data_IF_869797364150
#
_entry.id   IF_869797364150
#
_cell.length_a   1.000
_cell.length_b   1.000
_cell.length_c   1.000
_cell.angle_alpha   90.00
_cell.angle_beta   90.00
_cell.angle_gamma   90.00
#
_symmetry.space_group_name_H-M   'P 1'
#
loop_
_entity.id
_entity.type
_entity.pdbx_description
1 polymer ?
#
# COMPACT_ATOMS: atom_id res chain seq x y z
N UNK A 1 -0.72 9.59 12.42
CA UNK A 1 -1.24 10.52 11.67
C UNK A 1 -3.03 9.95 11.49
N UNK A 2 -3.45 9.96 11.79
CA UNK A 2 -4.65 9.07 11.58
C UNK A 2 -4.98 9.02 10.24
N UNK A 3 -5.74 8.03 9.73
CA UNK A 3 -6.28 7.18 8.67
C UNK A 3 -7.26 6.36 9.13
N UNK A 4 -8.48 7.08 7.79
CA UNK A 4 -9.40 5.39 7.74
C UNK A 4 -9.66 4.33 6.92
N UNK A 5 -9.90 3.83 7.91
CA UNK A 5 -9.81 2.27 6.90
C UNK A 5 -10.87 1.92 6.53
N UNK A 6 -11.13 1.37 5.13
CA UNK A 6 -12.19 0.91 4.58
C UNK A 6 -12.52 -0.68 5.38
N UNK A 7 -13.61 -1.40 5.48
CA UNK A 7 -13.69 -2.66 6.11
C UNK A 7 -13.08 -3.58 5.83
N UNK A 8 -12.62 -3.12 4.32
CA UNK A 8 -11.80 -4.27 4.03
C UNK A 8 -10.58 -3.97 4.11
N UNK A 9 -9.76 -3.03 3.78
CA UNK A 9 -8.24 -2.69 4.65
C UNK A 9 -8.17 -3.51 6.09
N UNK A 10 -8.92 -3.01 7.22
CA UNK A 10 -9.08 -3.51 8.46
C UNK A 10 -8.82 -4.70 8.41
N UNK A 11 -9.95 -5.67 7.89
CA UNK A 11 -9.81 -7.29 7.95
C UNK A 11 -8.67 -7.65 6.81
N UNK A 12 -8.10 -7.25 6.09
CA UNK A 12 -6.70 -7.29 5.95
C UNK A 12 -5.82 -6.91 6.59
N UNK A 13 -5.80 -6.15 7.13
CA UNK A 13 -4.88 -5.56 8.15
C UNK A 13 -4.87 -6.57 9.19
N UNK A 14 -5.58 -6.78 9.70
CA UNK A 14 -5.98 -7.84 10.86
C UNK A 14 -5.95 -9.86 10.72
N UNK A 15 -5.79 -10.27 9.27
CA UNK A 15 -6.16 -11.37 9.25
C UNK A 15 -4.26 -11.66 8.72
N UNK A 16 -3.78 -10.70 8.77
CA UNK A 16 -2.50 -10.67 7.90
C UNK A 16 -1.45 -9.88 8.91
N UNK A 17 -1.84 -10.13 10.41
CA UNK A 17 -1.64 -9.31 11.67
C UNK A 17 -0.05 -8.10 11.16
N UNK A 18 -0.81 -7.22 10.47
CA UNK A 18 -0.08 -5.74 10.05
C UNK A 18 -0.49 -4.95 10.88
N UNK A 19 0.37 -4.37 11.97
CA UNK A 19 -0.23 -2.78 12.90
C UNK A 19 -0.43 -1.96 12.15
N UNK A 20 -1.64 -1.14 12.64
CA UNK A 20 -1.58 0.35 11.92
C UNK A 20 -0.14 1.10 11.81
N UNK A 21 0.06 1.05 12.76
CA UNK A 21 1.82 1.62 12.47
C UNK A 21 2.77 1.43 11.78
N UNK A 22 2.74 0.19 11.20
CA UNK A 22 3.63 -0.60 10.55
C UNK A 22 3.22 0.06 8.85
N UNK A 23 1.80 0.07 8.48
CA UNK A 23 0.92 0.96 7.60
C UNK A 23 1.40 2.24 7.60
N UNK A 24 0.80 2.81 8.73
CA UNK A 24 1.61 4.52 8.60
C UNK A 24 2.66 4.54 8.67
N UNK A 25 3.72 4.03 8.98
CA UNK A 25 5.14 3.65 8.47
C UNK A 25 5.44 4.20 7.40
N UNK A 26 4.71 2.99 6.66
CA UNK A 26 5.31 2.99 4.68
C UNK A 26 4.29 3.96 3.92
N UNK A 27 3.46 4.46 4.23
CA UNK A 27 2.89 5.51 3.71
C UNK A 27 3.25 7.06 4.04
N UNK A 28 4.25 7.25 5.39
CA UNK A 28 5.30 8.44 5.71
C UNK A 28 6.35 8.72 4.89
N UNK A 29 6.83 7.10 4.89
CA UNK A 29 7.75 6.39 3.94
C UNK A 29 8.04 5.46 3.43
N UNK A 30 7.55 6.14 2.16
CA UNK A 30 7.54 4.73 1.03
C UNK A 30 8.32 4.54 0.34
N UNK A 31 9.02 3.39 0.16
CA UNK A 31 10.46 3.04 -0.84
C UNK A 31 9.95 3.63 -1.89
N UNK A 32 8.42 3.20 -2.60
CA UNK A 32 8.06 3.67 -3.62
C UNK A 32 6.49 4.18 -3.48
N UNK A 33 6.51 4.98 -4.72
CA UNK A 33 4.85 5.27 -4.77
C UNK A 33 4.21 5.51 -6.28
N UNK A 34 3.04 4.88 -6.37
CA UNK A 34 2.55 4.15 -7.57
C UNK A 34 0.85 5.62 -7.98
N UNK A 35 0.79 5.80 -9.13
CA UNK A 35 -0.88 6.44 -9.16
C UNK A 35 -1.43 5.08 -10.11
N UNK A 36 -2.22 4.35 -9.13
CA UNK A 36 -3.05 3.22 -9.72
C UNK A 36 -3.76 3.97 -11.15
N UNK A 37 -3.99 4.19 -12.24
CA UNK A 37 -4.63 5.13 -13.32
C UNK A 37 -5.77 4.56 -13.28
N UNK A 38 -6.56 2.87 -13.20
CA UNK A 38 -7.95 2.59 -13.31
C UNK A 38 -8.83 3.39 -12.62
N UNK A 39 -8.18 3.31 -11.28
CA UNK A 39 -8.70 3.58 -10.14
C UNK A 39 -8.89 5.32 -9.34
N UNK A 40 -7.76 6.07 -9.63
CA UNK A 40 -6.96 7.26 -9.25
C UNK A 40 -6.53 6.91 -7.88
N UNK A 41 -6.49 6.04 -7.25
CA UNK A 41 -5.55 5.90 -5.84
C UNK A 41 -4.14 5.57 -6.07
N UNK A 42 -3.84 6.23 -4.85
CA UNK A 42 -2.15 6.08 -4.34
C UNK A 42 -2.01 4.30 -3.88
N UNK A 43 -0.39 4.68 -4.75
CA UNK A 43 -0.34 2.94 -3.96
C UNK A 43 0.93 3.45 -3.28
N UNK A 44 1.24 3.14 -1.89
CA UNK A 44 2.55 3.22 -1.04
C UNK A 44 2.99 1.84 -1.40
N UNK A 45 4.17 1.67 -1.47
CA UNK A 45 4.76 0.16 -1.38
C UNK A 45 6.34 0.69 -0.21
N UNK A 46 6.40 -0.32 0.74
CA UNK A 46 7.85 -0.70 1.67
C UNK A 46 7.80 -1.59 2.28
N UNK A 47 9.09 -2.02 2.70
CA UNK A 47 9.58 -3.07 3.44
C UNK A 47 8.55 -3.11 4.30
N UNK A 48 8.32 -4.53 5.38
CA UNK A 48 7.62 -4.96 6.43
C UNK A 48 8.87 -5.22 7.26
N UNK A 49 8.77 -3.76 8.68
CA UNK A 49 9.59 -4.25 9.67
C UNK A 49 9.21 -5.31 10.36
N UNK A 50 7.93 -5.94 10.66
CA UNK A 50 7.65 -7.19 11.16
C UNK A 50 8.14 -8.39 10.31
N UNK A 51 8.41 -8.17 9.18
CA UNK A 51 8.96 -9.45 8.39
C UNK A 51 9.37 -8.94 7.31
N UNK A 52 10.64 -9.43 7.26
CA UNK A 52 12.20 -8.63 6.89
C UNK A 52 11.94 -9.85 5.18
N UNK A 53 12.35 -9.12 3.61
CA UNK A 53 12.01 -9.75 2.95
C UNK A 53 10.89 -9.60 2.18
N UNK A 54 9.65 -9.52 2.96
CA UNK A 54 8.44 -8.84 2.62
C UNK A 54 8.13 -7.09 2.02
N UNK A 55 7.96 -6.99 1.55
CA UNK A 55 6.82 -5.87 1.08
C UNK A 55 5.83 -5.73 1.53
N UNK A 56 5.32 -4.59 2.04
CA UNK A 56 3.78 -4.03 1.76
C UNK A 56 3.02 -3.20 0.99
N UNK A 57 2.22 -3.38 -0.20
CA UNK A 57 1.73 -2.62 -0.64
C UNK A 57 0.48 -2.25 0.26
N UNK A 58 0.51 -0.85 0.20
CA UNK A 58 -0.96 -0.12 0.75
C UNK A 58 -2.03 0.87 -0.46
N UNK A 59 -2.66 0.61 -0.88
CA UNK A 59 -3.42 1.35 -1.28
C UNK A 59 -4.74 2.54 -1.18
N UNK A 60 -4.47 3.69 -1.02
CA UNK A 60 -5.03 4.55 -0.09
C UNK A 60 -5.21 5.52 -1.18
N UNK A 61 -6.79 6.54 -0.80
CA UNK A 61 -6.81 8.02 -1.85
C UNK A 61 -6.03 8.65 -0.44
N UNK A 62 -5.74 9.51 -1.45
CA UNK A 62 -5.55 11.46 -0.82
C UNK A 62 -6.63 12.19 -1.06
N UNK A 63 -7.79 12.01 -0.32
CA UNK A 63 -8.51 13.40 -0.19
C UNK A 63 -8.32 14.07 1.21
N UNK A 64 -9.34 14.56 1.21
CA UNK A 64 -8.84 15.30 2.53
C UNK A 64 -8.44 14.63 3.86
N UNK A 65 -8.90 13.48 3.66
CA UNK A 65 -8.04 12.46 4.60
C UNK A 65 -7.72 11.07 3.90
N UNK A 66 -6.64 10.69 4.56
CA UNK A 66 -6.40 9.24 3.94
C UNK A 66 -7.10 8.34 4.31
N UNK A 67 -7.37 7.62 3.42
CA UNK A 67 -8.21 6.35 2.96
C UNK A 67 -8.31 5.31 2.93
N UNK A 68 -7.37 4.11 3.27
CA UNK A 68 -7.09 3.01 3.10
C UNK A 68 -8.07 2.22 2.70
N UNK A 69 -7.27 1.57 1.68
CA UNK A 69 -8.22 0.81 0.83
C UNK A 69 -8.58 -0.47 0.92
N UNK A 70 -7.28 -0.83 0.43
CA UNK A 70 -6.61 -2.18 1.17
C UNK A 70 -4.98 -2.37 1.04
N UNK A 71 -4.72 -3.29 1.66
CA UNK A 71 -3.25 -3.69 1.52
C UNK A 71 -2.85 -5.34 1.57
N UNK A 72 -1.82 -5.33 0.42
CA UNK A 72 -1.30 -6.77 0.18
C UNK A 72 -0.09 -6.92 0.25
N UNK A 73 0.45 -7.89 1.28
CA UNK A 73 1.85 -8.43 1.94
C UNK A 73 2.04 -9.47 0.70
N UNK A 74 3.31 -9.40 0.17
CA UNK A 74 4.27 -9.96 -0.98
C UNK A 74 5.56 -9.49 -0.52
N UNK A 75 6.11 -11.53 -0.86
CA UNK A 75 7.83 -11.41 -1.19
C UNK A 75 7.76 -10.87 -2.40
N UNK A 76 7.16 -10.83 -3.42
CA UNK A 76 7.62 -11.20 -5.21
C UNK A 76 7.28 -9.93 -5.50
N UNK A 77 8.45 -9.44 -6.09
CA UNK A 77 8.20 -7.88 -6.71
C UNK A 77 7.84 -8.20 -7.92
N UNK A 78 7.12 -9.09 -8.63
CA UNK A 78 6.33 -9.34 -9.93
C UNK A 78 5.31 -8.79 -9.94
N UNK A 79 4.49 -8.52 -9.00
CA UNK A 79 3.26 -7.96 -8.75
C UNK A 79 3.48 -6.47 -9.04
N UNK A 80 4.17 -5.50 -8.78
CA UNK A 80 4.73 -4.58 -8.88
C UNK A 80 5.06 -4.20 -10.52
N UNK A 81 6.05 -5.23 -10.37
CA UNK A 81 6.97 -4.86 -11.62
C UNK A 81 5.63 -5.31 -13.13
N UNK A 82 4.73 -5.89 -13.16
CA UNK A 82 3.76 -6.47 -13.61
C UNK A 82 2.56 -5.28 -13.82
N UNK A 83 2.14 -4.29 -13.22
CA UNK A 83 1.40 -3.47 -12.99
C UNK A 83 2.16 -2.02 -13.30
N UNK A 84 3.28 -1.80 -13.02
CA UNK A 84 3.91 -1.08 -13.78
C UNK A 84 4.23 -0.91 -15.62
N UNK A 85 4.90 -2.48 -15.71
CA UNK A 85 5.11 -2.64 -17.35
C UNK A 85 3.70 -2.52 -17.94
N UNK A 86 2.23 -2.83 -17.59
CA UNK A 86 0.91 -2.84 -18.20
C UNK A 86 0.32 -1.21 -18.27
N UNK A 87 1.12 -0.25 -17.62
CA UNK A 87 1.26 1.26 -17.50
C UNK A 87 -0.14 1.14 -16.28
N UNK A 88 -0.54 0.50 -15.57
CA UNK A 88 -1.77 0.60 -14.47
C UNK A 88 -0.91 1.49 -13.63
N UNK A 89 -0.21 0.77 -13.00
CA UNK A 89 0.78 2.00 -11.85
C UNK A 89 1.99 2.49 -12.87
N UNK A 90 1.18 4.25 -12.52
CA UNK A 90 2.46 5.11 -12.72
C UNK A 90 3.20 5.53 -11.82
N UNK A 91 4.75 5.35 -11.73
CA UNK A 91 5.83 5.78 -10.46
C UNK A 91 5.06 7.34 -10.34
N UNK A 92 5.10 7.74 -8.94
CA UNK A 92 5.14 8.98 -8.93
C UNK A 92 6.35 9.84 -7.82
N UNK A 93 7.32 8.48 -7.41
CA UNK A 93 7.85 8.71 -5.65
C UNK A 93 8.35 7.31 -6.25
#
# INVERSE_FOLDING_TARGET
>A
MDFDCSQHAEMKLKERKISKSEAEDIIKNPESVFLDIETGNLVAVGERKSRPGHRLIIVYSSGERIKLITVIDTSRMEIIKMREKRGRWVRIK
#
